data_IF_910023235979
#
_entry.id   IF_910023235979
#
_cell.length_a   1.000
_cell.length_b   1.000
_cell.length_c   1.000
_cell.angle_alpha   90.00
_cell.angle_beta   90.00
_cell.angle_gamma   90.00
#
_symmetry.space_group_name_H-M   'P 1'
#
loop_
_entity.id
_entity.type
_entity.pdbx_description
1 polymer ?
#
# COMPACT_ATOMS: atom_id res chain seq x y z
N UNK A 1 -10.50 16.17 8.07
CA UNK A 1 -9.66 15.20 7.77
C UNK A 1 -9.93 14.01 8.69
N UNK A 2 -10.40 12.87 8.45
CA UNK A 2 -10.92 11.66 9.55
C UNK A 2 -9.72 10.95 9.30
N UNK A 3 -9.27 10.22 10.61
CA UNK A 3 -8.15 8.87 10.27
C UNK A 3 -8.97 7.71 10.37
N UNK A 4 -8.53 6.76 10.44
CA UNK A 4 -9.20 5.27 10.75
C UNK A 4 -8.24 4.38 10.88
N UNK A 5 -7.56 3.83 12.62
CA UNK A 5 -7.58 2.81 12.76
C UNK A 5 -7.43 1.46 11.56
N UNK A 6 -6.75 0.80 11.52
CA UNK A 6 -7.06 -0.54 11.14
C UNK A 6 -6.57 -1.52 11.51
N UNK A 7 -7.06 -3.09 11.45
CA UNK A 7 -6.96 -4.23 12.40
C UNK A 7 -5.11 -4.21 12.75
N UNK A 8 -4.28 -3.94 11.67
CA UNK A 8 -2.88 -4.03 11.37
C UNK A 8 -2.74 -2.68 11.94
N UNK A 9 -1.49 -2.94 13.18
CA UNK A 9 -0.99 -1.53 13.80
C UNK A 9 0.11 -0.83 12.86
N UNK A 10 -0.36 0.71 12.68
CA UNK A 10 0.47 1.64 11.88
C UNK A 10 -0.37 2.01 10.74
N UNK A 11 -1.06 0.93 10.35
CA UNK A 11 -1.39 1.53 9.05
C UNK A 11 -3.10 2.06 8.94
N UNK A 12 -3.17 3.55 8.55
CA UNK A 12 -4.28 4.05 9.01
C UNK A 12 -5.10 4.39 7.34
N UNK A 13 -6.45 4.21 7.77
CA UNK A 13 -7.13 5.11 6.34
C UNK A 13 -7.70 6.32 6.79
N UNK A 14 -7.39 7.10 5.85
CA UNK A 14 -7.63 8.48 6.32
C UNK A 14 -8.67 8.97 4.98
N UNK A 15 -9.17 9.89 5.65
CA UNK A 15 -11.05 10.06 4.88
C UNK A 15 -10.51 12.08 4.92
N UNK A 16 -9.60 12.30 3.49
CA UNK A 16 -9.64 13.71 3.36
C UNK A 16 -11.22 14.82 3.77
N UNK A 17 -11.09 15.60 3.73
CA UNK A 17 -12.86 17.10 3.65
C UNK A 17 -12.23 16.76 2.31
N UNK A 18 -13.71 16.81 1.70
CA UNK A 18 -14.09 16.90 0.55
C UNK A 18 -14.93 18.28 0.61
N UNK A 19 -14.58 18.97 -0.51
CA UNK A 19 -15.52 20.70 -0.79
C UNK A 19 -15.93 20.66 -2.11
N UNK A 20 -16.97 20.31 -2.36
CA UNK A 20 -17.79 20.28 -3.50
C UNK A 20 -18.80 21.14 -3.70
N UNK A 21 -19.38 21.78 -5.06
CA UNK A 21 -20.10 22.22 -5.25
C UNK A 21 -20.62 22.17 -7.00
N UNK A 22 -21.17 23.28 -7.63
CA UNK A 22 -21.62 23.04 -9.10
C UNK A 22 -20.71 22.79 -10.23
N UNK A 23 -19.84 23.16 -9.56
CA UNK A 23 -18.09 22.80 -10.93
C UNK A 23 -17.32 21.76 -10.19
N UNK A 24 -17.93 20.94 -9.67
CA UNK A 24 -17.33 19.63 -9.03
C UNK A 24 -16.36 19.81 -7.56
N UNK A 25 -15.36 19.39 -7.22
CA UNK A 25 -15.00 19.22 -5.71
C UNK A 25 -13.41 20.01 -5.70
N UNK A 26 -12.86 19.54 -4.70
CA UNK A 26 -11.67 19.97 -3.99
C UNK A 26 -11.38 19.72 -3.00
N UNK A 27 -9.89 18.87 -3.06
CA UNK A 27 -9.65 17.85 -1.82
C UNK A 27 -8.35 18.12 -1.45
N UNK A 28 -7.82 18.21 -0.42
CA UNK A 28 -6.54 18.28 -0.14
C UNK A 28 -5.82 16.89 -0.13
N UNK A 29 -4.53 16.46 -0.84
CA UNK A 29 -4.21 15.35 -0.27
C UNK A 29 -3.02 15.19 0.32
N UNK A 30 -2.26 16.00 0.25
CA UNK A 30 -1.26 16.14 1.22
C UNK A 30 -1.25 17.31 1.95
N UNK A 31 -1.11 17.17 2.70
CA UNK A 31 -0.13 18.59 4.24
C UNK A 31 0.86 17.88 4.77
N UNK A 32 1.80 18.65 5.07
CA UNK A 32 2.81 18.66 5.91
C UNK A 32 2.72 18.26 7.36
N UNK A 33 2.16 19.46 7.84
CA UNK A 33 1.85 19.27 9.35
C UNK A 33 0.28 18.49 9.82
N UNK A 34 -0.45 18.41 9.17
CA UNK A 34 -1.68 17.97 9.57
C UNK A 34 -1.49 16.55 9.04
N UNK A 35 -0.79 15.90 8.46
CA UNK A 35 -0.64 14.64 7.95
C UNK A 35 0.21 14.47 9.16
N UNK A 36 1.50 15.14 9.71
CA UNK A 36 2.24 14.68 10.96
C UNK A 36 1.77 14.74 11.84
N UNK A 37 0.28 15.34 12.36
CA UNK A 37 -0.22 15.58 13.65
C UNK A 37 -1.25 14.22 13.55
N UNK A 38 -1.73 13.36 12.63
CA UNK A 38 -2.48 12.13 12.45
C UNK A 38 -1.32 11.47 12.83
N UNK A 39 -0.34 11.18 12.78
CA UNK A 39 0.92 10.13 12.99
C UNK A 39 1.41 9.40 11.77
N UNK A 40 1.24 10.32 10.79
CA UNK A 40 2.02 10.25 9.48
C UNK A 40 3.28 10.25 9.14
N UNK A 41 4.65 10.27 9.79
CA UNK A 41 5.62 10.52 9.43
C UNK A 41 6.51 10.56 8.31
N UNK A 42 6.68 11.99 7.47
CA UNK A 42 7.56 12.29 6.64
C UNK A 42 9.03 12.05 6.89
N UNK A 43 10.13 12.24 6.06
CA UNK A 43 9.54 13.04 4.68
C UNK A 43 9.16 12.50 3.70
N UNK A 44 7.96 13.15 2.58
CA UNK A 44 8.02 11.92 1.56
C UNK A 44 9.01 12.60 0.32
N UNK A 45 9.47 11.55 -0.21
CA UNK A 45 10.97 11.91 -1.20
C UNK A 45 10.26 11.85 -2.53
N UNK A 46 9.52 10.75 -3.12
CA UNK A 46 9.03 10.68 -4.39
C UNK A 46 7.47 10.39 -4.30
N UNK A 47 7.30 10.78 -5.90
CA UNK A 47 5.52 10.29 -6.49
C UNK A 47 5.74 9.99 -7.42
N UNK A 48 4.63 8.91 -7.20
CA UNK A 48 4.99 7.92 -8.63
C UNK A 48 3.12 7.70 -9.21
N UNK A 49 2.86 7.68 -10.27
CA UNK A 49 1.33 7.26 -10.97
C UNK A 49 1.04 6.09 -11.76
N UNK A 50 0.43 5.09 -11.52
CA UNK A 50 0.38 4.06 -11.95
C UNK A 50 -0.62 3.93 -12.77
N UNK A 51 -1.46 3.94 -14.18
CA UNK A 51 -2.44 3.18 -15.06
C UNK A 51 -2.26 1.75 -14.95
N UNK A 52 -3.67 1.10 -14.42
CA UNK A 52 -3.90 0.04 -14.97
C UNK A 52 -5.05 -0.47 -15.25
N UNK A 53 -5.35 -1.61 -16.22
CA UNK A 53 -6.41 -2.24 -16.42
C UNK A 53 -7.25 -3.19 -15.22
N UNK A 54 -8.29 -3.15 -15.48
CA UNK A 54 -9.43 -4.21 -14.68
C UNK A 54 -8.11 -5.83 -14.30
N UNK A 55 -8.52 -6.33 -13.43
CA UNK A 55 -7.71 -7.64 -12.64
C UNK A 55 -6.15 -7.22 -12.78
N UNK A 56 -5.65 -6.28 -13.10
CA UNK A 56 -4.08 -6.03 -12.33
C UNK A 56 -3.73 -6.19 -11.17
N UNK A 57 -3.02 -7.31 -10.75
CA UNK A 57 -2.17 -7.13 -9.69
C UNK A 57 -0.88 -6.75 -9.61
N UNK A 58 -0.29 -5.81 -8.83
CA UNK A 58 0.81 -5.44 -8.48
C UNK A 58 1.15 -5.67 -7.40
N UNK A 59 2.27 -6.76 -6.55
CA UNK A 59 2.63 -6.75 -4.96
C UNK A 59 3.10 -7.84 -5.28
N UNK A 60 3.41 -8.72 -3.89
CA UNK A 60 3.71 -7.69 -2.92
C UNK A 60 5.16 -6.97 -2.85
N UNK A 61 4.96 -6.03 -2.80
CA UNK A 61 6.76 -5.19 -3.01
C UNK A 61 6.92 -4.88 -1.36
N UNK A 62 8.11 -5.00 -1.26
CA UNK A 62 8.72 -3.95 0.01
C UNK A 62 10.19 -3.50 -0.48
N UNK A 63 10.69 -2.62 0.43
CA UNK A 63 12.34 -2.16 0.29
C UNK A 63 13.22 -2.54 1.50
N UNK A 64 13.98 -3.22 1.62
CA UNK A 64 15.22 -3.72 2.82
C UNK A 64 16.65 -3.79 2.32
N UNK A 65 17.32 -3.03 3.13
CA UNK A 65 17.32 -2.14 3.84
C UNK A 65 16.58 -0.30 3.25
N UNK A 66 16.30 0.61 4.03
CA UNK A 66 15.80 1.63 3.40
C UNK A 66 14.18 1.15 3.29
N UNK A 67 13.84 1.21 4.10
CA UNK A 67 11.93 0.32 3.88
C UNK A 67 11.36 1.72 3.87
N UNK A 68 10.38 2.19 2.70
CA UNK A 68 9.82 3.07 2.24
C UNK A 68 8.10 3.20 3.08
N UNK A 69 7.86 3.78 3.63
CA UNK A 69 6.52 4.29 4.32
C UNK A 69 5.51 4.75 2.73
N UNK A 70 4.32 4.47 3.00
CA UNK A 70 3.57 5.12 1.28
C UNK A 70 2.32 5.52 1.78
N UNK A 71 2.23 6.36 1.28
CA UNK A 71 1.08 7.30 1.33
C UNK A 71 -0.16 6.96 0.06
N UNK A 72 -1.25 5.97 -0.38
CA UNK A 72 -1.45 5.34 -1.62
C UNK A 72 -3.11 6.01 -1.85
N UNK A 73 -3.41 6.48 -2.37
CA UNK A 73 -4.42 7.00 -3.20
C UNK A 73 -4.85 6.69 -4.73
N UNK A 74 -6.22 6.44 -5.28
CA UNK A 74 -7.04 6.42 -6.38
C UNK A 74 -7.70 7.67 -6.83
N UNK A 75 -7.18 8.29 -7.90
CA UNK A 75 -7.20 9.01 -8.51
C UNK A 75 -8.36 9.14 -9.44
N UNK A 76 -8.70 7.83 -10.11
CA UNK A 76 -9.55 7.29 -10.89
C UNK A 76 -9.96 5.89 -10.92
N UNK A 77 -11.12 5.26 -10.69
CA UNK A 77 -11.70 4.20 -10.62
C UNK A 77 -11.82 3.58 -9.06
N UNK A 78 -11.16 2.18 -9.05
CA UNK A 78 -11.34 1.57 -7.74
C UNK A 78 -10.18 0.55 -7.72
N UNK A 79 -9.66 0.15 -6.42
CA UNK A 79 -8.74 -1.02 -6.30
C UNK A 79 -8.79 -1.11 -4.70
N UNK A 80 -8.71 -3.09 -4.92
CA UNK A 80 -8.12 -3.17 -3.19
C UNK A 80 -6.84 -3.24 -3.01
N UNK A 81 -6.46 -2.40 -1.99
CA UNK A 81 -5.11 -2.40 -1.63
C UNK A 81 -4.65 -2.83 -0.33
N UNK A 82 -3.91 -3.43 -0.23
CA UNK A 82 -3.30 -4.57 1.17
C UNK A 82 -1.97 -4.11 1.19
N UNK A 83 -1.99 -3.77 2.78
CA UNK A 83 -0.60 -4.14 3.57
C UNK A 83 -0.70 -5.29 4.49
N UNK A 84 0.50 -5.93 4.28
CA UNK A 84 1.15 -7.22 5.26
C UNK A 84 2.13 -6.82 5.77
N UNK A 85 2.26 -7.18 7.06
CA UNK A 85 3.22 -7.12 8.33
C UNK A 85 4.32 -8.27 7.96
N UNK A 86 5.61 -7.89 7.49
CA UNK A 86 6.28 -8.83 6.96
C UNK A 86 7.53 -8.20 7.97
N UNK A 87 7.29 -7.75 9.44
CA UNK A 87 9.02 -7.21 10.26
C UNK A 87 8.70 -8.76 11.04
N UNK A 88 9.79 -9.19 10.93
CA UNK A 88 10.10 -10.54 12.12
C UNK A 88 9.99 -10.04 13.31
N UNK A 89 9.66 -10.15 13.97
CA UNK A 89 9.25 -10.43 15.61
C UNK A 89 8.08 -9.56 15.88
N UNK A 90 7.69 -9.11 14.63
CA UNK A 90 6.22 -8.47 14.99
C UNK A 90 4.95 -9.52 15.80
N UNK A 91 4.26 -9.22 16.59
CA UNK A 91 3.45 -10.02 17.21
C UNK A 91 2.06 -9.72 15.55
N UNK A 92 2.12 -9.11 14.74
CA UNK A 92 1.15 -9.26 13.83
C UNK A 92 2.25 -10.01 12.03
N UNK A 93 3.00 -10.04 12.57
CA UNK A 93 4.08 -11.18 10.99
C UNK A 93 3.13 -11.96 10.50
N UNK A 94 2.85 -11.85 9.37
CA UNK A 94 2.01 -12.78 8.15
C UNK A 94 0.77 -12.18 8.60
N UNK A 95 0.37 -11.44 9.13
CA UNK A 95 -0.81 -10.97 9.40
C UNK A 95 -1.30 -9.45 8.01
N UNK A 96 -2.29 -9.55 7.56
CA UNK A 96 -2.50 -8.05 6.22
C UNK A 96 -4.32 -7.43 6.64
N UNK A 97 -4.23 -6.27 6.17
CA UNK A 97 -5.53 -5.74 6.16
C UNK A 97 -5.38 -4.36 4.80
N UNK A 98 -6.72 -5.18 4.16
CA UNK A 98 -7.06 -4.21 2.88
C UNK A 98 -8.55 -4.17 3.13
N UNK A 99 -8.46 -2.46 2.09
CA UNK A 99 -9.34 -1.73 1.84
C UNK A 99 -9.78 -1.14 0.27
N UNK A 100 -10.73 -0.79 0.07
CA UNK A 100 -11.40 -0.69 -1.30
C UNK A 100 -11.11 1.18 -1.40
N UNK A 101 -10.17 1.78 -2.44
CA UNK A 101 -9.80 2.81 -2.55
C UNK A 101 -10.37 3.31 -3.96
N UNK A 102 -11.08 4.25 -4.36
CA UNK A 102 -11.37 4.48 -5.08
C UNK A 102 -11.91 6.44 -5.61
N UNK A 103 -11.77 6.88 -6.68
CA UNK A 103 -12.13 7.93 -6.63
C UNK A 103 -13.45 8.59 -6.24
N UNK A 104 -14.43 7.64 -5.72
CA UNK A 104 -15.52 7.75 -5.18
C UNK A 104 -16.03 8.03 -3.23
N UNK A 105 -14.74 7.07 -2.95
CA UNK A 105 -14.90 7.44 -1.91
C UNK A 105 -13.53 8.64 -1.13
N UNK A 106 -12.52 8.87 -2.25
CA UNK A 106 -11.62 9.46 -2.10
C UNK A 106 -10.25 9.25 -0.79
N UNK A 107 -10.82 8.51 -0.18
CA UNK A 107 -9.34 7.35 0.89
C UNK A 107 -8.67 7.24 -0.07
N UNK A 108 -7.44 7.64 1.86
CA UNK A 108 -6.25 7.00 1.01
C UNK A 108 -5.76 6.06 2.24
N UNK A 109 -4.77 5.92 1.77
CA UNK A 109 -4.06 4.56 2.53
C UNK A 109 -2.66 4.93 3.19
N UNK A 110 -2.57 4.59 4.44
CA UNK A 110 -1.06 5.04 4.93
C UNK A 110 -0.08 3.75 5.40
N UNK A 111 1.04 3.66 4.87
CA UNK A 111 1.37 2.08 5.40
C UNK A 111 2.88 2.29 5.70
N UNK A 112 2.78 2.34 6.88
CA UNK A 112 4.39 2.38 7.49
C UNK A 112 5.68 1.71 7.06
N UNK A 113 6.92 1.97 6.53
CA UNK A 113 7.70 1.67 6.68
C UNK A 113 7.82 -0.23 7.45
N UNK A 114 8.63 -1.10 6.43
CA UNK A 114 8.61 -2.27 7.11
C UNK A 114 7.60 -3.24 6.62
N UNK A 115 6.35 -2.87 5.89
CA UNK A 115 5.71 -3.67 5.93
C UNK A 115 5.28 -3.88 4.32
N UNK A 116 4.67 -5.05 3.59
CA UNK A 116 4.46 -5.52 1.93
C UNK A 116 3.14 -4.82 1.56
N UNK A 117 3.72 -4.09 0.56
CA UNK A 117 2.23 -3.79 -0.49
C UNK A 117 1.77 -3.76 -1.52
N UNK A 118 0.81 -4.17 -1.72
CA UNK A 118 -0.06 -4.73 -3.22
C UNK A 118 -1.35 -4.28 -3.37
N UNK A 119 -1.80 -4.15 -4.19
CA UNK A 119 -2.88 -3.60 -4.93
C UNK A 119 -3.64 -4.49 -5.88
N UNK A 120 -4.90 -4.53 -5.99
CA UNK A 120 -5.76 -5.00 -7.18
C UNK A 120 -6.79 -4.63 -7.98
N UNK A 121 -6.64 -4.02 -9.11
CA UNK A 121 -7.68 -3.33 -10.36
C UNK A 121 -8.92 -3.90 -10.14
N UNK A 122 -10.27 -3.24 -9.21
CA UNK A 122 -11.54 -3.83 -9.40
C UNK A 122 -12.54 -2.69 -10.66
N UNK A 123 -12.56 -2.15 -11.03
CA UNK A 123 -12.65 -1.52 -11.93
C UNK A 123 -12.27 -1.20 -13.04
N UNK A 124 -12.66 -1.00 -14.28
CA UNK A 124 -12.35 -1.21 -15.73
C UNK A 124 -10.66 -0.40 -15.89
N UNK A 125 -10.93 0.55 -15.75
CA UNK A 125 -8.64 1.40 -15.25
C UNK A 125 -9.01 1.60 -14.12
N UNK A 126 -7.75 1.81 -13.50
CA UNK A 126 -7.34 2.61 -12.46
C UNK A 126 -6.16 3.86 -12.84
N UNK A 127 -6.18 5.03 -11.85
CA UNK A 127 -5.19 6.03 -12.15
C UNK A 127 -4.82 5.76 -10.33
N UNK A 128 -3.78 5.03 -9.92
CA UNK A 128 -3.16 4.84 -8.78
C UNK A 128 -2.03 5.85 -8.71
N UNK A 129 -2.29 7.11 -7.46
CA UNK A 129 -1.17 7.68 -7.00
C UNK A 129 -0.21 7.35 -5.71
N UNK A 130 1.09 7.14 -5.41
CA UNK A 130 1.18 7.66 -3.90
C UNK A 130 2.27 8.29 -3.85
N UNK A 131 2.84 8.08 -2.53
CA UNK A 131 4.32 9.30 -2.08
C UNK A 131 4.49 8.21 -1.24
N UNK A 132 5.85 7.81 -1.43
CA UNK A 132 7.12 7.38 -0.66
C UNK A 132 7.99 8.02 -0.28
N UNK A 133 8.09 7.57 0.85
CA UNK A 133 8.87 8.23 2.32
C UNK A 133 10.71 7.85 2.26
N UNK A 134 11.47 7.29 1.27
CA UNK A 134 12.18 6.90 0.31
C UNK A 134 12.39 6.67 -1.06
N UNK A 135 13.61 6.97 -1.97
CA UNK A 135 14.08 6.72 -2.91
C UNK A 135 13.33 5.39 -3.90
N UNK A 136 13.15 4.91 -4.61
CA UNK A 136 13.23 3.52 -5.13
C UNK A 136 14.60 3.12 -5.46
N UNK A 137 14.73 2.04 -4.89
CA UNK A 137 16.10 1.24 -4.96
C UNK A 137 15.79 -0.45 -5.52
N UNK A 138 15.82 -0.59 -6.79
CA UNK A 138 15.87 -2.12 -7.28
C UNK A 138 16.46 -3.10 -6.43
N UNK A 139 17.62 -2.71 -6.48
CA UNK A 139 19.00 -3.64 -5.73
C UNK A 139 18.35 -4.36 -4.32
N UNK A 140 17.12 -3.34 -3.38
CA UNK A 140 16.15 -3.54 -2.11
C UNK A 140 15.48 -3.85 -2.13
N UNK A 141 14.72 -3.97 -3.04
CA UNK A 141 13.25 -4.38 -3.47
C UNK A 141 13.31 -6.41 -3.14
N UNK A 142 12.31 -6.15 -2.51
CA UNK A 142 11.92 -7.70 -2.41
C UNK A 142 10.25 -8.04 -2.55
N UNK A 143 9.92 -8.96 -3.33
CA UNK A 143 8.45 -9.51 -3.70
C UNK A 143 8.24 -10.32 -3.09
N UNK A 144 6.89 -10.44 -2.40
CA UNK A 144 6.56 -11.73 -1.43
C UNK A 144 5.74 -12.54 -2.60
N UNK A 145 5.29 -14.10 -3.02
CA UNK A 145 4.36 -13.98 -3.86
C UNK A 145 3.00 -13.43 -3.63
N UNK A 146 2.44 -13.23 -4.32
CA UNK A 146 0.65 -12.50 -4.45
C UNK A 146 -0.19 -13.40 -3.86
N UNK A 147 -0.44 -14.71 -4.58
CA UNK A 147 -1.25 -15.72 -3.44
C UNK A 147 -0.60 -16.51 -2.82
N UNK A 148 0.38 -16.14 -1.98
CA UNK A 148 0.83 -17.27 -0.58
C UNK A 148 0.04 -17.42 0.00
N UNK A 149 -0.44 -19.15 0.32
CA UNK A 149 -1.25 -19.50 1.08
C UNK A 149 -1.55 -19.39 2.50
N UNK A 150 -0.48 -19.29 3.14
CA UNK A 150 -0.43 -18.87 4.22
C UNK A 150 -0.63 -17.00 4.71
N UNK A 151 -0.67 -16.75 3.55
CA UNK A 151 -1.15 -15.35 3.93
C UNK A 151 -2.34 -15.13 3.53
N UNK A 152 -3.20 -16.21 2.82
CA UNK A 152 -4.66 -16.53 2.27
C UNK A 152 -5.23 -14.83 1.73
N UNK A 153 -4.84 -14.18 0.90
CA UNK A 153 -4.87 -12.38 0.64
C UNK A 153 -6.15 -12.51 -0.20
N UNK A 154 -8.08 -12.61 0.18
CA UNK A 154 -8.59 -11.69 -1.17
C UNK A 154 -8.72 -11.60 -1.47
N UNK A 155 -8.40 -11.50 -2.59
CA UNK A 155 -7.86 -10.22 -3.79
C UNK A 155 -8.99 -9.57 -4.33
N UNK A 156 -10.58 -10.34 -4.03
CA UNK A 156 -11.73 -10.05 -4.81
C UNK A 156 -12.04 -10.23 -6.21
N UNK A 157 -11.01 -10.55 -6.74
CA UNK A 157 -10.56 -11.01 -8.50
C UNK A 157 -10.28 -12.68 -8.40
N UNK A 158 -11.03 -13.35 -8.85
CA UNK A 158 -10.41 -14.73 -8.94
C UNK A 158 -9.66 -15.18 -10.09
N UNK A 159 -8.70 -14.53 -10.56
CA UNK A 159 -7.90 -14.27 -11.64
C UNK A 159 -7.45 -13.26 -11.76
N UNK A 160 -6.29 -12.78 -11.06
CA UNK A 160 -5.73 -11.50 -11.16
C UNK A 160 -4.32 -11.42 -12.87
N UNK A 161 -4.53 -10.33 -13.28
CA UNK A 161 -2.91 -10.34 -14.10
C UNK A 161 -1.78 -9.67 -13.20
N UNK A 162 -0.96 -10.54 -13.39
CA UNK A 162 0.32 -10.31 -12.98
C UNK A 162 1.24 -10.28 -13.50
N UNK A 163 2.48 -9.26 -13.30
CA UNK A 163 3.72 -9.18 -14.43
C UNK A 163 4.39 -10.52 -14.26
N UNK A 164 5.33 -10.69 -14.97
CA UNK A 164 5.97 -11.80 -14.85
C UNK A 164 7.01 -12.38 -14.17
N UNK A 165 7.20 -10.89 -13.30
CA UNK A 165 8.18 -10.73 -11.97
C UNK A 165 7.41 -11.52 -10.77
N UNK A 166 6.22 -10.47 -10.52
CA UNK A 166 5.38 -10.90 -9.86
C UNK A 166 4.74 -12.36 -9.36
N UNK A 167 4.85 -12.93 -10.73
CA UNK A 167 4.26 -14.09 -10.42
C UNK A 167 5.29 -15.49 -10.00
N UNK A 168 6.47 -15.42 -9.76
CA UNK A 168 7.27 -15.87 -9.96
C UNK A 168 8.21 -15.64 -8.02
N UNK A 169 7.94 -14.91 -7.27
CA UNK A 169 8.51 -14.73 -6.65
C UNK A 169 8.33 -15.52 -4.95
N UNK A 170 9.13 -15.82 -4.17
CA UNK A 170 8.91 -16.59 -3.21
C UNK A 170 7.95 -16.04 -2.27
N UNK A 171 7.20 -17.24 -1.27
CA UNK A 171 6.69 -17.08 -0.17
C UNK A 171 7.07 -16.51 1.09
N UNK A 172 6.51 -16.01 1.87
CA UNK A 172 6.98 -15.22 2.72
C UNK A 172 7.50 -16.22 3.59
N UNK A 173 7.16 -17.39 3.65
CA UNK A 173 8.01 -18.33 4.69
C UNK A 173 9.90 -18.74 3.74
N UNK A 174 9.82 -18.44 2.61
CA UNK A 174 10.76 -18.81 2.03
C UNK A 174 11.82 -17.78 1.84
N UNK A 175 11.54 -16.77 2.05
CA UNK A 175 12.89 -15.29 2.55
C UNK A 175 13.52 -15.64 3.74
N UNK A 176 15.00 -15.21 3.60
CA UNK A 176 15.48 -15.78 4.72
C UNK A 176 15.38 -14.19 5.89
N UNK A 177 15.00 -14.51 7.20
CA UNK A 177 14.77 -13.64 8.11
C UNK A 177 15.55 -12.10 8.33
N UNK A 178 17.08 -12.67 7.86
CA UNK A 178 18.27 -11.69 7.83
C UNK A 178 17.67 -10.62 6.39
N UNK A 179 16.58 -11.07 5.51
CA UNK A 179 16.70 -10.17 4.35
C UNK A 179 14.87 -9.48 4.82
N UNK A 180 14.80 -9.65 5.73
CA UNK A 180 13.72 -9.15 6.02
C UNK A 180 13.60 -7.90 7.49
N UNK A 181 12.71 -7.07 6.98
CA UNK A 181 12.94 -5.75 8.05
C UNK A 181 12.37 -6.51 9.88
N UNK A 182 13.38 -6.09 10.43
CA UNK A 182 12.77 -5.89 12.28
C UNK A 182 11.51 -5.13 12.74
N UNK A 183 10.77 -5.89 13.53
CA UNK A 183 10.17 -5.10 14.62
C UNK A 183 10.75 -4.05 15.18
N UNK A 184 10.75 -2.62 15.87
CA UNK A 184 11.36 -1.94 16.15
C UNK A 184 12.38 -0.99 15.60
N UNK A 185 12.57 -1.61 14.06
CA UNK A 185 14.07 -0.83 13.21
C UNK A 185 13.38 -0.30 12.28
N UNK A 186 11.98 -0.25 12.02
CA UNK A 186 11.33 0.44 11.13
C UNK A 186 10.19 1.36 11.68
#
# INVERSE_FOLDING_TARGET
>A
MNVLQTKLPGVLILEPQVFGDGRGYFLETWSNTRYEDAGIAGPFVQDNVAFSRKGVLRGLHLQHPRSQGKLVQVLSGEVFDVAVDVRVGSPSFGRWVGNCLSEANHRQMYIPPGLAHGYCVLSETALFSYKCTDFYNPATEIGILWNDPQLNIDWLIAAPVVSPKDAVYPRLAEIPAERLPRFGDV
#
